data_IF_601724523130
#
_entry.id   IF_601724523130
#
_cell.length_a   1.000
_cell.length_b   1.000
_cell.length_c   1.000
_cell.angle_alpha   90.00
_cell.angle_beta   90.00
_cell.angle_gamma   90.00
#
_symmetry.space_group_name_H-M   'P 1'
#
loop_
_entity.id
_entity.type
_entity.pdbx_description
1 polymer ?
#
# COMPACT_ATOMS: atom_id res chain seq x y z
N UNK A 1 -7.31 -1.06 7.94
CA UNK A 1 -7.11 -1.05 6.56
C UNK A 1 -7.03 -2.35 6.21
N UNK A 2 -6.94 -3.63 7.14
CA UNK A 2 -6.15 -4.89 6.69
C UNK A 2 -7.39 -5.42 5.80
N UNK A 3 -8.29 -5.61 5.91
CA UNK A 3 -9.40 -5.70 4.96
C UNK A 3 -9.44 -5.54 3.64
N UNK A 4 -9.03 -4.43 3.13
CA UNK A 4 -9.05 -3.83 2.10
C UNK A 4 -7.77 -4.03 1.10
N UNK A 5 -6.48 -4.50 1.95
CA UNK A 5 -4.99 -5.13 1.60
C UNK A 5 -5.59 -6.79 0.71
N UNK A 6 -6.08 -7.09 1.47
CA UNK A 6 -6.47 -8.87 1.50
C UNK A 6 -7.09 -8.87 0.42
N UNK A 7 -8.30 -7.95 0.05
CA UNK A 7 -9.69 -7.98 -1.00
C UNK A 7 -8.41 -7.68 -2.42
N UNK A 8 -7.89 -6.57 -2.37
CA UNK A 8 -6.98 -6.10 -3.49
C UNK A 8 -6.42 -7.09 -3.90
N UNK A 9 -5.35 -7.77 -2.66
CA UNK A 9 -4.74 -9.15 -2.69
C UNK A 9 -4.67 -10.13 -3.70
N UNK A 10 -6.23 -10.67 -3.18
CA UNK A 10 -7.31 -11.63 -3.90
C UNK A 10 -7.74 -11.08 -5.17
N UNK A 11 -7.94 -10.08 -5.60
CA UNK A 11 -8.34 -9.15 -6.68
C UNK A 11 -6.85 -10.15 -7.53
N UNK A 12 -5.72 -9.20 -7.49
CA UNK A 12 -4.43 -9.63 -8.03
C UNK A 12 -4.51 -10.90 -8.70
N UNK A 13 -4.43 -11.87 -7.48
CA UNK A 13 -3.81 -12.84 -7.56
C UNK A 13 -5.07 -13.81 -7.97
N UNK A 14 -6.20 -13.94 -8.32
CA UNK A 14 -7.37 -14.35 -9.11
C UNK A 14 -6.82 -14.01 -10.82
N UNK A 15 -7.44 -12.72 -10.80
CA UNK A 15 -6.97 -12.02 -11.98
C UNK A 15 -6.17 -12.17 -12.85
N UNK A 16 -5.05 -11.72 -12.16
CA UNK A 16 -4.08 -11.86 -12.53
C UNK A 16 -2.39 -12.67 -12.65
N UNK A 17 -2.73 -13.82 -11.78
CA UNK A 17 -2.05 -15.10 -11.75
C UNK A 17 -0.90 -14.76 -11.38
N UNK A 18 -0.45 -13.70 -11.06
CA UNK A 18 1.14 -13.04 -10.17
C UNK A 18 1.33 -14.29 -9.05
N UNK A 19 2.72 -14.52 -9.40
CA UNK A 19 3.53 -15.36 -8.79
C UNK A 19 3.72 -14.93 -7.39
N UNK A 20 3.66 -16.32 -6.35
CA UNK A 20 3.60 -15.92 -4.68
C UNK A 20 4.67 -14.65 -4.88
N UNK A 21 5.37 -14.48 -4.99
CA UNK A 21 7.02 -13.76 -4.55
C UNK A 21 6.10 -12.17 -4.80
N UNK A 22 6.01 -12.14 -5.86
CA UNK A 22 4.96 -10.77 -6.52
C UNK A 22 3.79 -10.59 -5.44
N UNK A 23 2.97 -11.19 -5.17
CA UNK A 23 1.81 -10.91 -4.06
C UNK A 23 2.74 -10.69 -2.95
N UNK A 24 3.43 -11.57 -2.24
CA UNK A 24 4.14 -11.18 -1.23
C UNK A 24 5.07 -9.55 -0.73
N UNK A 25 5.53 -9.48 -2.03
CA UNK A 25 6.12 -8.02 -2.13
C UNK A 25 5.43 -6.95 -2.07
N UNK A 26 4.26 -7.00 -3.20
CA UNK A 26 3.26 -6.23 -2.94
C UNK A 26 2.19 -5.88 -1.66
N UNK A 27 2.26 -7.23 -0.66
CA UNK A 27 1.73 -7.25 0.62
C UNK A 27 2.56 -6.66 1.47
N UNK A 28 3.91 -6.74 1.67
CA UNK A 28 4.54 -5.90 2.15
C UNK A 28 4.64 -4.25 1.75
N UNK A 29 4.58 -4.02 0.95
CA UNK A 29 4.72 -2.49 0.02
C UNK A 29 3.63 -1.96 0.69
N UNK A 30 2.26 -2.36 0.68
CA UNK A 30 1.14 -2.19 1.31
C UNK A 30 0.92 -1.89 2.73
N UNK A 31 1.55 -2.91 3.23
CA UNK A 31 1.66 -3.22 4.63
C UNK A 31 2.19 -1.45 5.14
N UNK A 32 3.39 -1.46 4.51
CA UNK A 32 3.96 0.26 4.55
C UNK A 32 3.15 1.19 4.64
N UNK A 33 2.48 1.58 3.63
CA UNK A 33 1.47 2.34 3.07
C UNK A 33 0.15 2.44 4.01
N UNK A 34 -0.71 1.28 4.12
CA UNK A 34 -1.39 1.72 5.39
C UNK A 34 -1.17 2.39 6.77
N UNK A 35 0.01 1.55 6.95
CA UNK A 35 0.71 2.10 8.62
C UNK A 35 1.00 3.45 8.47
N UNK A 36 1.46 4.10 7.18
CA UNK A 36 1.65 5.09 6.97
C UNK A 36 0.60 6.78 7.24
N UNK A 37 -0.96 5.71 6.48
CA UNK A 37 -2.12 6.56 5.98
C UNK A 37 -2.55 6.39 8.07
N UNK A 38 -2.86 5.26 8.48
CA UNK A 38 -3.00 5.17 9.86
C UNK A 38 -2.06 5.90 10.94
N UNK A 39 -0.74 6.39 10.73
CA UNK A 39 0.10 7.04 11.36
C UNK A 39 -0.84 8.62 10.85
N UNK A 40 -0.74 9.34 10.13
CA UNK A 40 -1.51 10.39 9.57
C UNK A 40 -3.14 10.40 10.10
N UNK A 41 -3.45 9.50 10.76
CA UNK A 41 -5.23 9.79 11.30
C UNK A 41 -5.98 9.03 9.97
N UNK A 42 -6.04 8.71 9.37
CA UNK A 42 -6.35 8.36 8.40
C UNK A 42 -7.45 6.78 8.69
N UNK A 43 -8.38 6.77 8.02
CA UNK A 43 -9.50 5.58 8.59
C UNK A 43 -9.75 4.40 7.62
N UNK A 44 -9.82 5.07 6.08
CA UNK A 44 -9.99 4.34 4.65
C UNK A 44 -9.46 4.99 3.86
N UNK A 45 -9.04 4.16 2.87
CA UNK A 45 -8.16 4.39 1.79
C UNK A 45 -8.97 5.76 0.75
N UNK A 46 -10.58 5.23 1.06
CA UNK A 46 -11.36 6.95 0.44
C UNK A 46 -10.99 8.04 1.06
N UNK A 47 -10.41 8.46 2.03
CA UNK A 47 -10.09 9.73 2.48
C UNK A 47 -8.69 10.20 1.98
N UNK A 48 -8.01 9.27 1.60
CA UNK A 48 -6.88 9.48 0.89
C UNK A 48 -6.91 10.43 -0.29
N UNK A 49 -6.40 11.28 -0.70
CA UNK A 49 -5.66 12.44 -1.80
C UNK A 49 -4.97 12.35 -2.35
N UNK A 50 -4.96 12.52 -3.53
CA UNK A 50 -3.00 12.67 -4.29
C UNK A 50 -2.32 13.01 -3.64
N UNK A 51 -2.32 14.14 -2.59
CA UNK A 51 -1.69 14.78 -2.15
C UNK A 51 -0.88 14.15 -0.59
N UNK A 52 -1.87 13.36 -0.21
CA UNK A 52 -1.33 12.25 0.60
C UNK A 52 -0.35 11.15 -0.10
N UNK A 53 -0.54 10.93 -0.98
CA UNK A 53 0.06 9.87 -1.86
C UNK A 53 1.93 9.89 -2.48
N UNK A 54 1.60 11.50 -2.55
CA UNK A 54 2.84 12.30 -2.83
C UNK A 54 3.63 12.41 -1.55
N UNK A 55 2.89 12.92 -0.67
CA UNK A 55 3.81 12.91 0.84
C UNK A 55 3.93 11.62 1.21
N UNK A 56 3.55 10.33 1.03
CA UNK A 56 4.31 9.22 1.19
C UNK A 56 5.41 9.00 0.18
N UNK A 57 5.25 9.14 -0.75
CA UNK A 57 6.41 9.14 -1.66
C UNK A 57 7.85 9.34 -1.25
N UNK A 58 7.16 11.18 -0.77
CA UNK A 58 8.49 11.59 -0.56
C UNK A 58 9.03 11.12 0.83
N UNK A 59 8.50 10.74 1.46
CA UNK A 59 8.66 9.90 3.00
C UNK A 59 9.58 8.26 2.92
N UNK A 60 9.21 7.68 1.37
CA UNK A 60 10.09 6.67 1.14
C UNK A 60 11.08 7.02 0.65
N UNK A 61 11.18 8.10 -0.61
CA UNK A 61 12.78 8.87 -1.07
C UNK A 61 13.49 9.23 0.68
N UNK A 62 12.81 9.90 1.35
CA UNK A 62 13.67 10.32 2.63
C UNK A 62 14.37 8.49 3.30
N UNK A 63 14.13 7.83 3.18
CA UNK A 63 13.98 6.43 4.28
C UNK A 63 14.94 5.88 3.15
N UNK A 64 15.83 6.40 1.99
CA UNK A 64 16.46 5.41 1.05
C UNK A 64 15.73 4.06 0.30
N UNK A 65 14.48 3.97 0.01
CA UNK A 65 13.86 3.23 -0.74
C UNK A 65 14.11 3.83 -2.03
N UNK A 66 14.21 3.29 -3.21
CA UNK A 66 14.19 3.82 -3.95
C UNK A 66 12.63 4.01 -5.11
N UNK A 67 12.22 4.94 -5.52
CA UNK A 67 11.65 5.82 -6.17
C UNK A 67 10.81 4.37 -7.23
#
# INVERSE_FOLDING_TARGET
MQDYKESFLNYITAEKGLSVNTIQSYGRDLDRYLKHLELKGFQSPEEVTRQVIAGFLADLEKCGYAP
#
